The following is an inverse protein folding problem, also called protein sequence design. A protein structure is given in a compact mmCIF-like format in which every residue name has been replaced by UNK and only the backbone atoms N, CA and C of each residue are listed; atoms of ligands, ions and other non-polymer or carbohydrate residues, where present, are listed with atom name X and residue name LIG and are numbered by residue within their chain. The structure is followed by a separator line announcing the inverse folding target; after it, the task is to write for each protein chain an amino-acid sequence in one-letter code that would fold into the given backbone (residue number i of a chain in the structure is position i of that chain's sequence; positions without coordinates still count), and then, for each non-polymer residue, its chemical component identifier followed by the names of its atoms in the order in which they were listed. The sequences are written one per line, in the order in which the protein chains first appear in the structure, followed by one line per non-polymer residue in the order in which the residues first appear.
data_IF_619141739148
#
_entry.id   IF_619141739148
#
_cell.length_a   1.000
_cell.length_b   1.000
_cell.length_c   1.000
_cell.angle_alpha   90.00
_cell.angle_beta   90.00
_cell.angle_gamma   90.00
#
_symmetry.space_group_name_H-M   'P 1'
#
loop_
_entity.id
_entity.type
_entity.pdbx_description
1 polymer ?
#
# COMPACT_ATOMS: atom_id res chain seq x y z
N UNK A 1 -2.23 23.43 3.71
CA UNK A 1 -1.19 21.90 3.55
C UNK A 1 -2.10 20.66 4.97
N UNK A 2 -2.42 21.14 5.74
CA UNK A 2 -3.42 20.40 6.78
C UNK A 2 -4.43 19.97 6.20
N UNK A 3 -5.45 20.62 5.24
CA UNK A 3 -6.39 19.94 4.21
C UNK A 3 -6.01 18.85 3.39
N UNK A 4 -4.76 18.79 2.77
CA UNK A 4 -4.40 17.58 2.21
C UNK A 4 -4.48 16.63 3.10
N UNK A 5 -3.74 17.06 3.98
CA UNK A 5 -2.53 15.50 4.99
C UNK A 5 -4.56 15.01 5.44
N UNK A 6 -5.57 15.68 5.74
CA UNK A 6 -6.85 15.25 6.08
C UNK A 6 -7.59 14.44 4.78
N UNK A 7 -7.15 14.88 3.66
CA UNK A 7 -7.95 14.40 2.69
C UNK A 7 -7.19 12.86 2.36
N UNK A 8 -5.90 12.75 2.63
CA UNK A 8 -5.28 11.84 2.41
C UNK A 8 -5.97 10.50 3.42
N UNK A 9 -5.70 11.26 4.76
CA UNK A 9 -5.96 10.32 5.62
C UNK A 9 -7.80 9.84 5.37
N UNK A 10 -8.79 10.65 5.11
CA UNK A 10 -10.04 10.58 4.95
C UNK A 10 -9.97 9.13 3.60
N UNK A 11 -9.30 9.46 2.98
CA UNK A 11 -9.40 8.42 1.27
C UNK A 11 -8.87 6.99 1.71
N UNK A 12 -8.16 7.25 3.14
CA UNK A 12 -7.09 5.86 3.51
C UNK A 12 -8.21 5.23 4.51
N UNK A 13 -8.76 5.50 5.07
CA UNK A 13 -10.29 5.47 5.71
C UNK A 13 -11.27 4.74 4.87
N UNK A 14 -12.11 5.98 3.91
CA UNK A 14 -12.92 5.07 2.61
C UNK A 14 -12.16 3.77 1.91
N UNK A 15 -11.01 3.51 2.50
CA UNK A 15 -10.16 2.70 0.96
C UNK A 15 -10.44 0.87 2.31
N UNK A 16 -10.57 1.60 3.63
CA UNK A 16 -10.23 0.17 4.81
C UNK A 16 -12.22 0.29 4.43
N UNK A 17 -12.58 0.95 4.91
CA UNK A 17 -14.25 0.61 4.54
C UNK A 17 -14.87 0.26 3.79
N UNK A 18 -14.26 0.55 2.34
CA UNK A 18 -14.70 0.01 1.31
C UNK A 18 -14.53 -1.19 0.84
N UNK A 19 -12.36 -2.15 1.23
CA UNK A 19 -12.47 -2.95 1.64
C UNK A 19 -13.37 -4.10 2.68
N UNK A 20 -13.61 -3.70 3.52
CA UNK A 20 -14.66 -4.73 4.48
C UNK A 20 -15.70 -4.62 3.85
N UNK A 21 -16.31 -3.29 2.83
CA UNK A 21 -17.99 -3.72 2.46
C UNK A 21 -17.48 -4.20 0.78
N UNK A 22 -16.62 -4.72 0.61
CA UNK A 22 -15.96 -5.92 -0.51
C UNK A 22 -16.30 -6.95 -0.10
N UNK A 23 -15.65 -7.65 1.33
CA UNK A 23 -15.22 -8.35 1.65
C UNK A 23 -17.01 -9.08 1.94
N UNK A 24 -17.72 -8.06 2.51
CA UNK A 24 -19.23 -8.63 2.70
C UNK A 24 -20.10 -9.01 1.63
N UNK A 25 -19.44 -8.04 0.57
CA UNK A 25 -20.38 -7.98 -1.04
C UNK A 25 -20.12 -9.27 -1.45
N UNK A 26 -19.12 -9.90 -1.13
CA UNK A 26 -18.50 -11.26 -1.79
C UNK A 26 -18.89 -12.65 -1.01
N UNK A 27 -18.95 -11.95 0.35
CA UNK A 27 -19.39 -13.30 0.97
C UNK A 27 -17.95 -14.04 1.62
N UNK A 28 -17.06 -13.46 0.94
CA UNK A 28 -15.65 -14.55 0.97
C UNK A 28 -14.70 -13.11 2.26
N UNK A 29 -13.80 -13.76 3.04
CA UNK A 29 -12.91 -12.93 4.10
C UNK A 29 -11.83 -12.90 4.10
N UNK A 30 -10.99 -12.39 4.44
CA UNK A 30 -8.98 -12.42 4.16
C UNK A 30 -9.06 -13.78 5.13
N UNK A 31 -8.06 -14.44 4.78
CA UNK A 31 -7.85 -14.64 3.01
C UNK A 31 -8.75 -15.44 2.35
N UNK A 32 -8.83 -15.04 1.35
CA UNK A 32 -9.93 -15.02 0.17
C UNK A 32 -9.48 -16.46 -0.37
N UNK A 33 -10.59 -17.34 -0.73
CA UNK A 33 -10.15 -18.90 -1.16
C UNK A 33 -9.51 -18.90 -2.45
N UNK A 34 -9.12 -18.28 -3.06
CA UNK A 34 -8.95 -17.88 -4.06
C UNK A 34 -7.23 -16.78 -4.66
N UNK A 35 -7.53 -15.41 -4.47
CA UNK A 35 -6.80 -14.83 -4.42
C UNK A 35 -7.48 -13.58 -4.01
N UNK A 36 -6.79 -12.12 -3.98
CA UNK A 36 -7.12 -10.90 -3.52
C UNK A 36 -7.86 -10.28 -4.48
N UNK A 37 -7.42 -10.56 -5.94
CA UNK A 37 -7.80 -10.26 -7.24
C UNK A 37 -9.51 -10.87 -7.97
N UNK A 38 -9.84 -12.22 -6.82
CA UNK A 38 -10.91 -12.67 -6.89
C UNK A 38 -12.39 -11.95 -6.60
N UNK A 39 -11.98 -10.76 -5.62
CA UNK A 39 -12.60 -9.43 -5.46
C UNK A 39 -13.33 -8.76 -5.90
N UNK A 40 -12.39 -8.64 -7.64
CA UNK A 40 -12.80 -7.80 -8.79
C UNK A 40 -13.89 -8.91 -9.69
N UNK A 41 -14.08 -10.08 -9.46
CA UNK A 41 -14.93 -10.86 -10.70
C UNK A 41 -16.55 -10.94 -10.32
N UNK A 42 -17.46 -10.97 -10.98
CA UNK A 42 -18.40 -11.07 -10.97
C UNK A 42 -19.21 -9.39 -10.65
N UNK A 43 -20.64 -9.30 -10.12
CA UNK A 43 -21.75 -8.41 -10.13
C UNK A 43 -21.43 -7.50 -8.77
N UNK A 44 -20.12 -7.86 -8.02
CA UNK A 44 -19.89 -7.26 -7.24
C UNK A 44 -18.32 -6.36 -7.27
N UNK A 45 -17.87 -7.06 -8.50
CA UNK A 45 -16.42 -6.88 -8.49
C UNK A 45 -15.80 -5.42 -8.88
N UNK A 46 -16.74 -4.65 -9.11
CA UNK A 46 -16.44 -2.87 -9.04
C UNK A 46 -16.62 -1.69 -7.49
N UNK A 47 -16.67 -3.11 -6.78
CA UNK A 47 -16.80 -2.77 -4.99
C UNK A 47 -15.03 -2.88 -4.82
N UNK A 48 -14.10 -4.11 -5.32
CA UNK A 48 -13.03 -4.11 -5.70
C UNK A 48 -12.07 -2.68 -6.34
N UNK A 49 -12.55 -2.46 -7.36
CA UNK A 49 -12.38 -1.43 -7.96
C UNK A 49 -11.88 0.24 -7.32
N UNK A 50 -13.46 0.65 -6.60
CA UNK A 50 -13.14 1.03 -6.22
C UNK A 50 -12.54 1.43 -4.91
N UNK A 51 -12.33 0.33 -4.37
CA UNK A 51 -10.93 -0.16 -3.33
C UNK A 51 -9.49 0.61 -3.44
N UNK A 52 -9.54 0.13 -4.61
CA UNK A 52 -8.09 0.57 -5.31
C UNK A 52 -7.90 2.09 -6.08
N UNK A 53 -9.17 3.02 -6.15
CA UNK A 53 -8.90 4.20 -6.82
C UNK A 53 -8.80 5.00 -5.47
N UNK A 54 -9.58 4.61 -4.42
CA UNK A 54 -9.34 5.22 -3.42
C UNK A 54 -8.48 5.19 -2.34
N UNK A 55 -7.41 4.00 -2.88
CA UNK A 55 -6.19 3.63 -2.12
C UNK A 55 -4.98 4.81 -3.29
N UNK A 56 -5.64 4.26 -4.30
CA UNK A 56 -4.58 5.43 -5.31
C UNK A 56 -4.71 6.85 -4.96
N UNK A 57 -5.65 7.27 -4.86
CA UNK A 57 -6.22 8.81 -4.58
C UNK A 57 -5.88 9.25 -3.41
N UNK A 58 -5.48 8.04 -2.42
CA UNK A 58 -5.49 8.41 -1.16
C UNK A 58 -3.54 9.01 -0.99
N UNK A 59 -3.07 7.72 -1.54
CA UNK A 59 -1.20 7.89 -1.51
C UNK A 59 -1.02 8.92 -2.50
N UNK A 60 -1.81 9.23 -3.76
CA UNK A 60 -1.50 10.56 -4.35
C UNK A 60 -1.48 11.63 -4.10
N UNK A 61 -2.87 11.85 -2.91
CA UNK A 61 -3.19 13.23 -2.05
C UNK A 61 -1.99 12.99 -1.15
N UNK A 62 -1.17 12.26 -0.68
CA UNK A 62 -0.47 12.41 0.39
C UNK A 62 1.08 12.65 -0.23
N UNK A 63 1.56 12.07 -1.30
CA UNK A 63 2.36 12.50 -2.20
C UNK A 63 2.94 14.13 -2.51
N UNK A 64 1.45 14.30 -2.93
CA UNK A 64 1.34 15.85 -3.05
C UNK A 64 1.37 16.89 -2.40
N UNK A 65 1.03 16.42 -1.15
CA UNK A 65 1.09 17.00 0.53
C UNK A 65 2.44 17.14 0.97
N UNK A 66 3.04 15.86 0.60
CA UNK A 66 5.03 16.01 0.97
C UNK A 66 5.32 16.93 -0.24
N UNK A 67 5.29 17.08 -1.39
CA UNK A 67 5.96 17.74 -1.99
C UNK A 67 5.67 19.30 -2.16
N UNK A 68 4.74 19.48 -1.78
CA UNK A 68 4.34 21.11 -0.63
C UNK A 68 5.29 21.43 0.05
N UNK A 69 5.61 20.34 1.53
CA UNK A 69 5.95 19.96 2.61
C UNK A 69 7.18 20.11 2.65
N UNK A 70 8.09 19.30 2.16
CA UNK A 70 9.42 19.60 2.26
C UNK A 70 10.38 19.97 1.26
N UNK A 71 11.28 20.98 1.45
CA UNK A 71 12.22 21.95 0.99
C UNK A 71 13.24 21.13 0.91
N UNK A 72 14.25 20.51 0.11
CA UNK A 72 14.11 20.00 -1.11
C UNK A 72 12.75 19.29 -1.28
N UNK A 73 12.03 18.99 -2.33
CA UNK A 73 10.85 17.90 -2.63
C UNK A 73 11.24 16.48 -2.69
N UNK A 74 10.75 15.92 -2.10
CA UNK A 74 10.95 13.98 -1.90
C UNK A 74 10.82 13.79 -3.81
N UNK A 75 10.77 14.28 -4.84
CA UNK A 75 10.48 13.56 -6.25
C UNK A 75 10.71 12.49 -6.39
N UNK A 76 11.68 11.78 -5.99
CA UNK A 76 11.83 10.35 -5.96
C UNK A 76 10.59 9.75 -5.33
N UNK A 77 10.48 9.85 -4.14
CA UNK A 77 9.02 8.62 -3.56
C UNK A 77 7.89 9.34 -4.28
N UNK A 78 7.88 10.43 -4.73
CA UNK A 78 6.86 11.14 -5.90
C UNK A 78 5.93 10.44 -6.80
N UNK A 79 7.75 10.20 -7.48
CA UNK A 79 7.56 9.26 -8.72
C UNK A 79 7.02 7.92 -8.03
N UNK A 80 7.74 7.71 -7.68
CA UNK A 80 7.53 5.82 -6.54
C UNK A 80 6.55 5.70 -6.69
N UNK A 81 5.74 6.94 -5.92
CA UNK A 81 3.85 6.70 -5.38
C UNK A 81 3.26 6.58 -6.73
N UNK A 82 3.78 7.41 -7.84
CA UNK A 82 2.62 7.84 -9.06
C UNK A 82 2.71 6.11 -9.42
N UNK A 83 3.91 5.95 -10.05
CA UNK A 83 4.14 4.82 -10.66
C UNK A 83 3.24 3.27 -9.72
N UNK A 84 3.07 3.38 -8.43
CA UNK A 84 2.37 2.83 -7.76
C UNK A 84 0.86 3.05 -7.61
N UNK A 85 0.53 3.97 -7.72
CA UNK A 85 -0.99 4.50 -7.81
C UNK A 85 -1.59 4.24 -9.35
N UNK A 86 -0.71 4.08 -10.38
CA UNK A 86 -1.12 3.98 -11.60
C UNK A 86 -1.51 2.23 -11.89
N UNK A 87 0.20 1.74 -11.19
CA UNK A 87 -0.84 0.10 -11.12
C UNK A 87 -1.77 -0.06 -10.49
N UNK A 88 -1.82 -0.09 -9.60
CA UNK A 88 -3.39 0.00 -8.62
C UNK A 88 -4.40 0.55 -9.28
N UNK A 89 -4.67 1.12 -9.96
CA UNK A 89 -5.65 1.77 -10.53
C UNK A 89 -5.85 0.97 -12.00
N UNK A 90 -5.11 0.70 -12.71
CA UNK A 90 -4.83 -0.78 -13.86
C UNK A 90 -5.52 -1.80 -13.27
N UNK A 91 -4.41 -2.55 -12.38
CA UNK A 91 -5.20 -3.65 -11.76
C UNK A 91 -6.58 -3.86 -11.39
N UNK A 92 -7.30 -2.12 -11.25
CA UNK A 92 -8.80 -2.71 -11.24
C UNK A 92 -9.78 -2.57 -12.10
N UNK A 93 -9.18 -2.01 -12.69
CA UNK A 93 -9.53 -1.61 -14.00
C UNK A 93 -9.61 -2.65 -15.03
N UNK A 94 -9.02 -3.61 -15.39
CA UNK A 94 -8.16 -4.68 -16.27
C UNK A 94 -9.05 -5.63 -15.13
N UNK A 95 -10.05 -6.32 -15.91
CA UNK A 95 -10.47 -8.11 -15.18
C UNK A 95 -9.18 -8.69 -15.13
N UNK A 96 -9.05 -9.56 -13.75
CA UNK A 96 -8.47 -10.81 -13.56
C UNK A 96 -9.29 -11.89 -14.34
N UNK A 97 -8.68 -13.08 -14.32
CA UNK A 97 -8.67 -14.12 -14.72
C UNK A 97 -9.65 -14.60 -13.74
N UNK A 98 -10.80 -15.71 -13.96
CA UNK A 98 -11.73 -16.18 -12.73
C UNK A 98 -11.17 -17.04 -12.28
N UNK A 99 -10.45 -18.13 -13.69
CA UNK A 99 -10.15 -19.44 -12.97
C UNK A 99 -8.16 -19.60 -12.96
N UNK A 100 -7.71 -20.59 -12.67
CA UNK A 100 -6.25 -20.24 -12.59
C UNK A 100 -5.92 -20.81 -13.85
N UNK A 101 -6.89 -21.10 -15.14
CA UNK A 101 -6.54 -21.64 -16.26
C UNK A 101 -5.39 -20.95 -17.40
N UNK A 102 -5.67 -21.29 -17.82
CA UNK A 102 -4.15 -20.37 -19.07
C UNK A 102 -4.71 -19.23 -19.39
N UNK A 103 -3.52 -18.01 -18.65
CA UNK A 103 -3.73 -16.60 -18.34
C UNK A 103 -4.29 -16.00 -19.78
N UNK A 104 -5.17 -15.22 -19.99
CA UNK A 104 -5.56 -14.29 -21.00
C UNK A 104 -4.78 -13.11 -21.09
N UNK A 105 -4.58 -12.29 -21.79
CA UNK A 105 -4.06 -11.69 -22.35
C UNK A 105 -4.63 -10.40 -21.13
N UNK A 106 -5.61 -10.08 -20.68
CA UNK A 106 -5.95 -9.17 -19.77
C UNK A 106 -5.49 -9.54 -18.19
N UNK A 107 -5.72 -11.50 -17.97
CA UNK A 107 -4.89 -11.69 -17.03
C UNK A 107 -3.62 -11.44 -16.68
N UNK A 108 -3.02 -11.55 -17.83
CA UNK A 108 -1.54 -11.63 -17.65
C UNK A 108 -1.30 -9.89 -17.30
N UNK A 109 -2.05 -9.11 -18.48
CA UNK A 109 -1.86 -7.20 -17.84
C UNK A 109 -2.26 -6.93 -16.12
N UNK A 110 -3.61 -7.91 -15.99
CA UNK A 110 -3.79 -7.40 -14.77
C UNK A 110 -2.47 -8.24 -14.01
N UNK A 111 -2.02 -9.20 -13.47
CA UNK A 111 -0.85 -9.45 -12.81
C UNK A 111 0.20 -8.70 -13.14
N UNK A 112 0.71 -7.64 -14.18
CA UNK A 112 1.72 -7.23 -14.01
C UNK A 112 1.27 -6.06 -13.61
N UNK A 113 0.47 -5.59 -13.37
CA UNK A 113 0.27 -3.89 -13.15
C UNK A 113 -0.05 -4.24 -11.52
N UNK A 114 -0.35 -5.51 -10.32
CA UNK A 114 -0.15 -5.91 -9.30
C UNK A 114 0.43 -6.22 -8.75
N UNK A 115 1.64 -6.88 -9.77
CA UNK A 115 2.89 -7.31 -9.13
C UNK A 115 3.60 -5.68 -9.37
N UNK A 116 3.73 -4.86 -10.31
CA UNK A 116 4.13 -3.80 -10.25
C UNK A 116 3.95 -3.03 -9.24
N UNK A 117 2.65 -2.74 -9.11
CA UNK A 117 2.39 -2.13 -7.69
C UNK A 117 2.63 -2.44 -6.32
N UNK A 118 2.75 -3.98 -5.79
CA UNK A 118 3.01 -4.72 -4.96
C UNK A 118 4.92 -4.08 -4.43
N UNK A 119 5.80 -4.26 -5.80
CA UNK A 119 7.14 -4.37 -5.45
C UNK A 119 7.55 -2.71 -5.37
N UNK A 120 6.83 -2.00 -5.88
CA UNK A 120 6.94 -0.09 -5.87
C UNK A 120 6.60 0.40 -4.73
N UNK A 121 5.74 0.35 -4.24
CA UNK A 121 5.05 0.74 -2.51
C UNK A 121 5.93 0.47 -1.56
N UNK A 122 6.58 -0.84 -0.98
CA UNK A 122 7.61 -0.84 0.17
C UNK A 122 8.94 0.18 -0.35
N UNK A 123 9.41 -0.58 -1.68
CA UNK A 123 10.38 0.33 -2.20
C UNK A 123 10.47 2.29 -1.68
N UNK A 124 8.95 2.95 -2.20
CA UNK A 124 8.93 4.15 -1.83
C UNK A 124 8.62 4.28 -0.36
N UNK A 125 8.02 3.41 1.05
CA UNK A 125 8.16 3.44 2.03
C UNK A 125 9.46 3.47 2.44
N UNK A 126 10.46 2.75 2.35
CA UNK A 126 11.63 2.31 2.72
C UNK A 126 12.10 3.89 1.93
N UNK A 127 12.39 4.63 0.80
CA UNK A 127 13.32 5.55 0.90
C UNK A 127 12.84 6.73 1.77
N UNK A 128 11.02 6.93 1.16
CA UNK A 128 10.88 8.01 2.16
C UNK A 128 11.19 8.12 3.81
N UNK A 129 11.57 7.19 4.26
CA UNK A 129 11.80 7.12 5.92
C UNK A 129 12.97 7.07 6.28
N UNK A 130 14.41 6.57 5.25
CA UNK A 130 15.26 6.40 4.95
C UNK A 130 16.07 8.15 4.87
N UNK A 131 15.11 9.26 3.60
CA UNK A 131 15.82 9.94 3.30
C UNK A 131 14.95 11.13 4.03
N UNK A 132 13.97 11.21 5.08
CA UNK A 132 13.74 12.20 5.53
C UNK A 132 14.16 13.32 6.42
N UNK A 133 14.40 14.14 6.09
CA UNK A 133 15.48 15.20 6.81
C UNK A 133 15.07 15.00 7.98
N UNK A 134 13.57 15.33 8.32
CA UNK A 134 13.17 15.59 9.96
C UNK A 134 12.81 13.20 9.82
N UNK A 135 14.37 13.07 10.94
CA UNK A 135 13.84 11.80 10.86
C UNK A 135 12.60 11.20 11.82
N UNK A 136 11.34 10.39 10.99
CA UNK A 136 10.81 9.87 12.14
C UNK A 136 11.41 9.26 13.75
N UNK A 137 10.60 9.39 14.02
CA UNK A 137 11.00 8.20 15.37
C UNK A 137 11.77 6.84 14.89
N UNK A 138 12.65 6.46 15.63
CA UNK A 138 13.85 5.09 15.45
C UNK A 138 12.51 4.17 15.21
N UNK A 139 11.36 3.69 16.16
CA UNK A 139 10.57 2.61 16.30
C UNK A 139 10.04 2.65 15.29
N UNK A 140 9.27 3.68 14.94
CA UNK A 140 8.09 3.52 13.68
C UNK A 140 9.23 4.00 12.51
N UNK A 141 10.16 4.26 12.13
CA UNK A 141 11.47 3.76 10.88
C UNK A 141 11.48 2.20 10.59
N UNK A 142 12.01 1.44 11.78
CA UNK A 142 12.18 -0.11 11.96
C UNK A 142 11.00 -0.46 11.97
N UNK A 143 9.44 0.14 11.97
CA UNK A 143 8.32 -0.83 11.94
C UNK A 143 7.58 -0.48 10.21
N UNK A 144 8.12 0.74 9.72
CA UNK A 144 8.03 0.87 8.27
C UNK A 144 8.45 -0.31 7.44
N UNK A 145 10.19 -0.12 7.80
CA UNK A 145 11.34 -1.34 7.38
C UNK A 145 10.79 -2.63 7.34
N UNK A 146 10.60 -2.87 8.57
CA UNK A 146 9.84 -4.29 8.76
C UNK A 146 8.84 -4.63 7.77
N UNK A 147 7.72 -3.80 8.37
CA UNK A 147 6.33 -4.19 7.29
C UNK A 147 6.82 -3.93 6.05
N UNK A 148 7.43 -3.35 5.14
CA UNK A 148 7.67 -3.01 3.86
C UNK A 148 8.56 -4.84 3.25
N UNK A 149 9.98 -5.15 4.27
CA UNK A 149 10.11 -6.49 3.98
C UNK A 149 9.23 -7.64 4.49
N UNK A 150 8.55 -7.83 5.23
CA UNK A 150 7.48 -8.49 5.72
C UNK A 150 6.67 -8.40 4.24
N UNK A 151 6.31 -7.61 3.37
CA UNK A 151 5.36 -7.72 2.34
C UNK A 151 6.16 -8.17 1.39
N UNK A 152 7.21 -8.06 1.11
CA UNK A 152 7.99 -8.36 -0.28
C UNK A 152 8.48 -9.55 -0.08
N UNK A 153 8.76 -10.15 1.14
CA UNK A 153 8.98 -11.83 1.84
C UNK A 153 7.52 -12.52 1.24
N UNK A 154 6.52 -11.74 1.86
CA UNK A 154 5.32 -12.22 0.95
C UNK A 154 5.01 -12.37 0.05
N UNK A 155 5.55 -11.58 -1.25
CA UNK A 155 5.56 -11.89 -2.58
C UNK A 155 6.60 -12.68 -2.99
N UNK A 156 7.69 -12.73 -2.47
CA UNK A 156 8.58 -13.73 -2.82
C UNK A 156 8.15 -15.35 -2.53
N UNK A 157 7.30 -15.38 -1.29
CA UNK A 157 6.59 -16.79 -0.90
C UNK A 157 5.32 -16.67 -2.36
N UNK A 158 4.81 -15.96 -2.29
CA UNK A 158 3.57 -15.99 -3.41
C UNK A 158 4.19 -16.68 -4.67
N UNK A 159 5.31 -16.47 -5.24
CA UNK A 159 6.01 -16.80 -6.35
C UNK A 159 6.62 -18.37 -6.00
N UNK A 160 7.15 -18.59 -4.72
CA UNK A 160 7.20 -19.91 -4.69
C UNK A 160 5.65 -20.83 -4.82
N UNK A 161 4.92 -20.27 -4.34
CA UNK A 161 3.60 -21.12 -4.03
C UNK A 161 2.73 -21.01 -5.57
N UNK A 162 3.18 -20.38 -6.30
CA UNK A 162 3.03 -20.29 -8.20
C UNK A 162 3.70 -21.32 -8.81
N UNK A 163 4.88 -21.98 -8.11
CA UNK A 163 5.54 -23.23 -8.66
C UNK A 163 5.12 -24.54 -8.08
N UNK A 164 4.39 -24.32 -6.66
CA UNK A 164 3.73 -25.44 -6.27
C UNK A 164 4.69 -25.96 -5.18
N UNK A 165 5.35 -24.98 -4.75
CA UNK A 165 6.38 -24.80 -3.47
C UNK A 165 5.22 -24.00 -2.52
N UNK A 166 4.98 -25.13 -1.39
CA UNK A 166 4.28 -24.74 -0.22
C UNK A 166 5.02 -24.75 1.15
N UNK A 167 5.37 -24.09 1.81
CA UNK A 167 6.11 -24.37 3.25
C UNK A 167 5.11 -24.10 4.70
N UNK A 168 3.51 -23.86 4.36
CA UNK A 168 3.19 -23.90 5.15
C UNK A 168 1.91 -25.12 5.53
N UNK A 169 1.97 -25.67 4.56
CA UNK A 169 1.11 -27.15 5.13
C UNK A 169 -0.82 -26.98 4.34
N UNK A 170 -1.00 -25.30 3.73
CA UNK A 170 -2.08 -25.36 3.58
C UNK A 170 -2.46 -26.21 1.73
N UNK A 171 -1.72 -25.88 1.60
CA UNK A 171 -1.84 -26.64 -0.16
C UNK A 171 -1.04 -25.23 -1.10
N UNK A 172 -0.51 -25.45 -2.58
CA UNK A 172 0.08 -23.76 -2.86
C UNK A 172 -1.18 -23.03 -3.22
N UNK A 173 -2.37 -23.53 -3.46
CA UNK A 173 -3.51 -22.70 -3.82
C UNK A 173 -3.82 -21.38 -2.24
N UNK A 174 -3.91 -22.22 -1.81
CA UNK A 174 -4.33 -21.25 -0.21
C UNK A 174 -3.53 -20.81 0.16
N UNK A 175 -1.84 -21.03 0.21
CA UNK A 175 -0.60 -20.50 0.24
C UNK A 175 -0.08 -18.94 -0.24
N UNK A 176 -1.07 -19.42 -1.29
CA UNK A 176 -1.38 -18.36 -2.61
C UNK A 176 -2.07 -17.24 -2.21
N UNK A 177 -3.04 -18.05 -1.61
CA UNK A 177 -4.36 -16.54 -1.54
C UNK A 177 -3.74 -15.69 0.20
N UNK A 178 -3.12 -16.70 0.62
CA UNK A 178 -2.43 -16.12 1.85
C UNK A 178 -1.42 -15.04 1.70
N UNK A 179 -0.57 -15.12 1.02
CA UNK A 179 0.67 -14.30 0.70
C UNK A 179 0.62 -13.07 0.27
N UNK A 180 -0.48 -13.06 -1.18
CA UNK A 180 -1.31 -12.26 -1.75
C UNK A 180 -1.98 -11.37 -1.10
N UNK A 181 -2.37 -11.79 0.06
CA UNK A 181 -3.58 -11.38 1.21
C UNK A 181 -2.42 -10.58 1.95
N UNK A 182 -1.75 -10.82 2.45
CA UNK A 182 -0.25 -10.64 4.09
C UNK A 182 -0.09 -9.87 3.29
N UNK A 183 0.82 -9.34 1.17
CA UNK A 183 0.77 -8.37 0.90
C UNK A 183 0.30 -7.36 0.75
N UNK A 184 -0.59 -7.34 -0.01
CA UNK A 184 -1.64 -6.60 0.00
C UNK A 184 -1.95 -5.25 1.02
N UNK A 185 -2.59 -6.55 2.44
CA UNK A 185 -2.84 -6.02 3.74
C UNK A 185 -1.44 -5.09 4.22
N UNK A 186 -0.26 -5.81 4.30
CA UNK A 186 0.98 -5.12 4.53
C UNK A 186 1.11 -3.56 3.89
N UNK A 187 0.91 -3.59 2.64
CA UNK A 187 0.97 -2.80 1.68
C UNK A 187 -0.12 -1.18 2.22
N UNK A 188 -1.17 -1.78 2.11
CA UNK A 188 -2.13 -0.56 2.33
C UNK A 188 -2.14 0.08 4.28
N UNK A 189 -1.48 -0.81 5.27
CA UNK A 189 -1.20 -0.48 6.43
C UNK A 189 0.30 0.25 6.50
N UNK A 190 1.34 0.01 5.56
CA UNK A 190 2.22 0.74 5.24
C UNK A 190 2.01 2.11 4.75
N UNK A 191 1.19 2.47 3.27
CA UNK A 191 0.82 3.90 3.07
C UNK A 191 -0.25 4.23 4.21
N UNK A 192 -1.27 3.83 5.14
CA UNK A 192 -2.05 4.85 6.03
C UNK A 192 -0.53 4.84 7.35
N UNK A 193 -0.13 4.28 7.59
CA UNK A 193 1.39 4.66 9.01
C UNK A 193 1.80 6.14 8.22
N UNK A 194 2.10 5.61 6.33
CA UNK A 194 2.81 7.14 6.42
C UNK A 194 1.64 8.32 5.67
N UNK A 195 0.49 7.81 5.78
CA UNK A 195 0.11 9.22 5.81
C UNK A 195 -0.67 9.42 7.43
N UNK A 196 -0.07 9.06 8.60
CA UNK A 196 -0.36 9.64 9.30
C UNK A 196 0.93 10.02 10.50
N UNK A 197 2.28 9.44 9.92
CA UNK A 197 3.34 9.94 10.47
C UNK A 197 3.19 11.73 9.36
N UNK A 198 2.54 11.83 8.62
CA UNK A 198 2.79 13.09 7.35
C UNK A 198 1.83 13.90 8.46
N UNK A 199 0.61 13.67 9.38
CA UNK A 199 0.34 14.65 10.25
C UNK A 199 0.92 14.57 11.68
N UNK A 200 1.72 14.11 12.02
CA UNK A 200 2.65 14.26 13.37
C UNK A 200 3.54 15.06 13.20
N UNK A 201 4.46 14.70 12.32
CA UNK A 201 5.22 15.45 11.95
C UNK A 201 5.27 17.57 11.90
N UNK A 202 3.61 17.62 11.65
CA UNK A 202 3.21 19.26 11.86
C UNK A 202 3.13 19.43 12.91
N UNK A 203 2.93 18.94 14.14
CA UNK A 203 2.44 19.13 15.24
C UNK A 203 3.92 19.47 16.47
N UNK A 204 4.60 18.99 16.04
CA UNK A 204 5.37 19.53 16.88
C UNK A 204 6.63 20.38 16.39
N UNK A 205 6.01 21.84 17.00
CA UNK A 205 7.06 22.55 16.23
C UNK A 205 8.26 22.50 16.85
N UNK A 206 9.44 23.66 16.25
CA UNK A 206 10.39 23.89 17.03
C UNK A 206 10.81 24.36 18.18
N UNK A 207 9.87 23.95 19.37
CA UNK A 207 9.80 24.28 20.65
C UNK A 207 10.99 24.04 21.47
N UNK A 208 11.61 22.99 20.88
CA UNK A 208 12.85 22.32 21.73
C UNK A 208 13.79 23.43 21.14
N UNK A 209 14.18 23.67 19.66
CA UNK A 209 15.06 24.27 19.59
C UNK A 209 15.21 26.38 19.76
N UNK A 210 13.94 26.71 20.02
CA UNK A 210 14.06 27.77 20.42
C UNK A 210 14.30 27.99 22.12
N UNK A 211 14.23 26.85 23.23
CA UNK A 211 14.39 26.92 24.35
C UNK A 211 16.15 26.57 24.50
N UNK A 212 16.08 25.33 23.68
CA UNK A 212 17.58 25.46 23.73
C UNK A 212 18.76 26.48 22.99
N UNK A 213 18.21 27.09 22.25
CA UNK A 213 18.94 28.54 22.31
C UNK A 213 18.93 29.72 22.97
N UNK A 214 18.23 29.89 23.99
CA UNK A 214 17.70 30.88 24.82
C UNK A 214 18.25 30.91 25.97
N UNK A 215 18.56 29.56 25.93
CA UNK A 215 19.37 29.00 27.56
C UNK A 215 21.00 28.96 27.51
N UNK A 216 21.52 29.70 25.90
CA UNK A 216 22.83 29.40 26.50
C UNK A 216 23.45 31.01 26.49
N UNK A 217 24.03 30.85 27.82
CA UNK A 217 24.44 32.60 28.53
C UNK A 217 26.09 33.06 27.82
#
# INVERSE_FOLDING_TARGET
MRTLDRAALWLMHATVVSSIVMQIGKGDFLPPKVSMSQYGVGPFGWTFTITLILLAAGSMTMAIADLRRFPPPPRAVTILIAIWAVGVVLTGLVPADPDQSIPTLAGRAHTLFASLALIVLPIAAVIRVTMARRQPPKPLRITICVLAFASELSLGLLVLAATGIDITGLGPHSAWALYESSSVVLDVVLIYLMCMVARISVVVPARAEVVARTSMP
#
